data_IF_334399984673
#
_entry.id   IF_334399984673
#
_cell.length_a   1.000
_cell.length_b   1.000
_cell.length_c   1.000
_cell.angle_alpha   90.00
_cell.angle_beta   90.00
_cell.angle_gamma   90.00
#
_symmetry.space_group_name_H-M   'P 1'
#
loop_
_entity.id
_entity.type
_entity.pdbx_description
1 polymer ?
#
# COMPACT_ATOMS: atom_id res chain seq x y z
N UNK A 1 0.06 -9.38 -7.50
CA UNK A 1 1.67 -9.11 -7.47
C UNK A 1 2.17 -9.74 -6.24
N UNK A 2 1.96 -9.61 -5.20
CA UNK A 2 2.86 -9.85 -3.85
C UNK A 2 3.36 -11.45 -3.41
N UNK A 3 1.55 -11.92 -3.70
CA UNK A 3 1.67 -13.33 -3.51
C UNK A 3 2.39 -14.51 -4.75
N UNK A 4 2.80 -13.82 -5.81
CA UNK A 4 3.78 -14.52 -6.61
C UNK A 4 5.22 -14.10 -5.93
N UNK A 5 5.38 -13.46 -5.53
CA UNK A 5 6.87 -13.12 -5.23
C UNK A 5 7.07 -13.69 -4.00
N UNK A 6 5.81 -13.84 -3.12
CA UNK A 6 5.92 -14.86 -1.88
C UNK A 6 5.76 -16.32 -1.96
N UNK A 7 5.36 -16.78 -3.37
CA UNK A 7 5.38 -17.89 -3.25
C UNK A 7 7.03 -18.53 -4.11
N UNK A 8 7.69 -17.36 -5.22
CA UNK A 8 8.84 -17.78 -5.88
C UNK A 8 10.00 -17.35 -4.86
N UNK A 9 9.93 -16.64 -3.51
CA UNK A 9 11.13 -16.76 -2.44
C UNK A 9 10.94 -17.92 -1.84
N UNK A 10 10.13 -18.60 -1.46
CA UNK A 10 9.72 -19.93 -0.99
C UNK A 10 10.92 -20.74 -1.07
N UNK A 11 10.62 -21.48 -2.27
CA UNK A 11 11.87 -22.46 -2.84
C UNK A 11 13.70 -21.91 -2.80
N UNK A 12 13.78 -20.42 -2.97
CA UNK A 12 15.08 -19.96 -2.46
C UNK A 12 15.62 -20.09 -1.18
N UNK A 13 14.29 -19.43 -0.17
CA UNK A 13 14.51 -20.24 1.31
C UNK A 13 14.74 -21.54 1.69
N UNK A 14 14.06 -22.46 1.35
CA UNK A 14 14.38 -23.93 1.52
C UNK A 14 15.34 -24.40 0.88
N UNK A 15 16.24 -23.61 0.08
CA UNK A 15 17.64 -23.91 -0.72
C UNK A 15 18.52 -23.61 0.23
N UNK A 16 18.28 -22.12 0.72
CA UNK A 16 18.92 -21.64 1.45
C UNK A 16 18.88 -22.25 3.23
N UNK A 17 18.36 -22.90 3.46
CA UNK A 17 18.22 -23.54 4.85
C UNK A 17 18.84 -25.04 4.75
N UNK A 18 18.48 -25.51 3.74
CA UNK A 18 18.63 -27.03 3.45
C UNK A 18 20.24 -26.93 2.87
N UNK A 19 21.18 -25.93 2.46
CA UNK A 19 21.97 -25.27 2.12
C UNK A 19 22.96 -25.23 3.02
N UNK A 20 22.76 -24.64 4.33
CA UNK A 20 23.31 -24.08 5.28
C UNK A 20 24.18 -23.13 4.73
N UNK A 21 23.60 -22.21 3.40
CA UNK A 21 24.44 -21.08 3.00
C UNK A 21 25.14 -20.13 4.13
N UNK A 22 26.56 -19.97 3.99
CA UNK A 22 27.58 -19.41 4.93
C UNK A 22 28.20 -18.17 3.92
N UNK A 23 27.80 -16.91 4.36
CA UNK A 23 28.50 -15.85 3.52
C UNK A 23 29.87 -16.06 3.70
N UNK A 24 30.55 -15.49 2.39
CA UNK A 24 31.90 -15.73 2.22
C UNK A 24 32.88 -14.64 3.23
N UNK A 25 32.28 -13.61 3.67
CA UNK A 25 32.53 -12.64 5.15
C UNK A 25 33.44 -13.56 6.15
N UNK A 26 34.14 -13.07 6.84
CA UNK A 26 35.49 -13.76 7.67
C UNK A 26 34.18 -13.48 8.87
N UNK A 27 34.09 -15.14 9.71
CA UNK A 27 32.74 -15.49 10.70
C UNK A 27 31.92 -16.09 10.02
N UNK A 28 31.44 -16.22 8.66
CA UNK A 28 30.57 -17.54 8.79
C UNK A 28 29.27 -17.19 8.81
N UNK A 29 28.55 -15.78 8.84
CA UNK A 29 27.14 -15.98 9.35
C UNK A 29 26.21 -16.65 7.69
N UNK A 30 25.08 -17.32 8.63
CA UNK A 30 24.19 -18.03 8.32
C UNK A 30 23.18 -17.21 7.14
N UNK A 31 22.81 -17.38 5.96
CA UNK A 31 22.05 -16.08 5.40
C UNK A 31 20.64 -16.75 5.02
N UNK A 32 20.01 -18.01 5.51
CA UNK A 32 19.01 -18.34 5.40
C UNK A 32 17.65 -17.44 6.49
N UNK A 33 18.39 -16.49 7.77
CA UNK A 33 17.07 -15.83 8.26
C UNK A 33 17.31 -14.86 7.59
N UNK A 34 17.88 -13.74 6.80
CA UNK A 34 18.00 -12.53 6.10
C UNK A 34 16.56 -13.18 4.94
N UNK A 35 16.88 -14.42 4.08
CA UNK A 35 16.25 -14.62 2.84
C UNK A 35 14.65 -15.12 3.94
N UNK A 36 15.02 -15.72 4.51
CA UNK A 36 13.54 -15.63 5.26
C UNK A 36 12.86 -14.25 5.13
N UNK A 37 13.16 -13.04 5.52
CA UNK A 37 12.65 -12.22 5.60
C UNK A 37 11.80 -11.67 4.41
N UNK A 38 12.12 -11.90 3.50
CA UNK A 38 11.52 -11.28 2.05
C UNK A 38 9.80 -12.02 1.66
N UNK A 39 10.00 -13.82 2.12
CA UNK A 39 8.77 -13.94 2.54
C UNK A 39 7.99 -13.17 3.29
N UNK A 40 8.22 -12.93 4.67
CA UNK A 40 7.73 -12.44 5.72
C UNK A 40 7.55 -10.97 5.45
N UNK A 41 7.93 -10.17 4.54
CA UNK A 41 7.45 -8.88 4.70
C UNK A 41 6.13 -8.63 3.38
N UNK A 42 6.40 -9.54 2.77
CA UNK A 42 5.49 -9.49 1.36
C UNK A 42 3.97 -10.77 2.16
N UNK A 43 4.12 -11.50 2.94
CA UNK A 43 3.25 -11.72 3.43
C UNK A 43 2.53 -10.67 4.88
N UNK A 44 3.25 -10.15 5.17
CA UNK A 44 2.67 -8.98 6.12
C UNK A 44 1.83 -7.95 5.24
N UNK A 45 2.73 -7.86 4.32
CA UNK A 45 1.95 -6.97 3.30
C UNK A 45 0.56 -6.88 2.83
N UNK A 46 0.64 -8.62 2.56
CA UNK A 46 -1.00 -8.57 1.97
C UNK A 46 -1.74 -8.79 3.39
N UNK A 47 -1.08 -9.31 4.70
CA UNK A 47 -2.00 -9.03 5.92
C UNK A 47 -2.69 -7.83 6.17
N UNK A 48 -1.81 -6.60 5.72
CA UNK A 48 -1.94 -5.04 5.94
C UNK A 48 -3.05 -5.48 4.67
N UNK A 49 -3.17 -5.58 3.61
CA UNK A 49 -4.33 -5.28 2.74
C UNK A 49 -5.36 -6.02 2.95
N UNK A 50 -5.22 -6.89 3.80
CA UNK A 50 -6.46 -7.31 4.11
C UNK A 50 -7.21 -6.51 5.28
N UNK A 51 -6.49 -6.15 6.11
CA UNK A 51 -6.48 -5.49 7.44
C UNK A 51 -7.26 -3.90 6.70
N UNK A 52 -6.72 -3.29 5.74
CA UNK A 52 -7.18 -2.19 5.17
C UNK A 52 -8.98 -2.00 4.27
N UNK A 53 -8.87 -3.32 3.79
CA UNK A 53 -9.82 -3.65 2.61
C UNK A 53 -9.15 -3.25 1.37
N UNK A 54 -10.16 -3.85 0.62
CA UNK A 54 -9.84 -3.63 -0.53
C UNK A 54 -10.18 -2.11 -1.40
N UNK A 55 -10.76 -1.44 -0.25
CA UNK A 55 -11.83 -0.08 -0.84
C UNK A 55 -11.44 0.06 0.24
N UNK A 56 -9.74 1.04 0.22
CA UNK A 56 -9.43 2.68 0.55
C UNK A 56 -10.80 3.60 0.21
N UNK A 57 -11.38 3.99 0.89
CA UNK A 57 -12.35 4.67 0.63
C UNK A 57 -12.06 6.08 0.74
N UNK A 58 -11.59 6.32 -0.29
CA UNK A 58 -10.61 7.27 -1.06
C UNK A 58 -11.55 8.24 -1.97
N UNK A 59 -13.36 8.08 -1.75
CA UNK A 59 -14.20 9.33 -2.46
C UNK A 59 -14.60 10.03 -1.27
N UNK A 60 -14.80 9.65 0.11
CA UNK A 60 -15.40 10.53 0.80
C UNK A 60 -15.04 11.65 1.47
N UNK A 61 -13.78 12.11 0.96
CA UNK A 61 -13.76 13.54 1.23
C UNK A 61 -13.49 14.42 0.85
N UNK A 62 -14.26 14.60 -0.63
CA UNK A 62 -15.06 15.39 -1.31
C UNK A 62 -15.97 16.28 -1.22
N UNK A 63 -16.71 16.00 -0.09
CA UNK A 63 -17.97 16.22 0.28
C UNK A 63 -17.33 17.24 1.76
N UNK A 64 -16.14 17.28 2.22
CA UNK A 64 -16.09 18.36 3.15
C UNK A 64 -15.77 19.59 2.94
N UNK A 65 -14.86 19.31 1.94
CA UNK A 65 -14.04 20.72 1.20
C UNK A 65 -14.58 21.79 0.61
N UNK A 66 -16.14 21.66 -0.20
CA UNK A 66 -17.03 23.16 -0.04
C UNK A 66 -17.96 23.42 0.77
N UNK A 67 -17.69 24.50 0.99
CA UNK A 67 -19.25 24.76 1.93
C UNK A 67 -19.97 25.31 1.10
N UNK A 68 -21.00 25.38 1.06
CA UNK A 68 -22.18 25.23 0.10
C UNK A 68 -22.70 26.94 -0.28
N UNK A 69 -21.91 27.72 0.38
CA UNK A 69 -21.77 29.48 -0.08
C UNK A 69 -20.94 30.19 -0.95
N UNK A 70 -19.65 29.22 -1.63
CA UNK A 70 -18.53 29.69 -2.61
C UNK A 70 -19.23 29.35 -3.89
N UNK A 71 -20.48 29.30 -4.15
CA UNK A 71 -20.51 29.00 -5.41
C UNK A 71 -21.01 30.69 -5.81
N UNK A 72 -20.29 30.92 -6.95
CA UNK A 72 -20.67 32.57 -7.59
C UNK A 72 -22.20 32.30 -8.09
N UNK A 73 -22.73 33.19 -7.23
CA UNK A 73 -24.23 33.51 -7.69
C UNK A 73 -24.39 33.78 -9.31
N UNK A 74 -25.05 33.51 -10.40
CA UNK A 74 -25.52 34.57 -11.10
C UNK A 74 -26.08 35.31 -11.15
N UNK A 75 -25.20 36.22 -11.16
CA UNK A 75 -25.36 37.92 -11.35
C UNK A 75 -27.13 38.22 -12.22
N UNK A 76 -28.18 38.15 -10.92
CA UNK A 76 -29.47 38.65 -10.88
C UNK A 76 -29.13 39.51 -11.90
N UNK A 77 -29.35 39.67 -12.91
CA UNK A 77 -29.76 41.18 -13.31
C UNK A 77 -30.83 41.20 -12.72
N UNK A 78 -30.68 42.65 -11.85
CA UNK A 78 -31.62 43.12 -11.32
C UNK A 78 -32.85 44.09 -12.27
N UNK A 79 -34.01 43.80 -12.22
CA UNK A 79 -34.33 44.00 -13.29
C UNK A 79 -34.33 45.42 -12.40
N UNK A 80 -34.19 46.45 -12.83
CA UNK A 80 -34.71 47.90 -12.15
C UNK A 80 -35.94 48.55 -13.05
N UNK A 81 -36.86 47.34 -12.78
CA UNK A 81 -38.50 47.77 -13.67
C UNK A 81 -38.96 48.56 -12.40
N UNK A 82 -39.03 50.08 -12.60
CA UNK A 82 -40.53 50.91 -12.83
C UNK A 82 -41.05 50.87 -11.04
N UNK A 83 -40.40 51.93 -10.57
CA UNK A 83 -40.99 52.64 -9.64
C UNK A 83 -41.10 53.98 -9.15
#
# INVERSE_FOLDING_TARGET
MAIAIMYMSWPIFLLALHSNEQSSNAGGLTVWPVRLLVPIGFFLLVLQAISAGPAGNLGTDQARRFPAGSLPRPDREEPQADR
#
